data_IF_571169408235
#
_entry.id   IF_571169408235
#
_cell.length_a   1.000
_cell.length_b   1.000
_cell.length_c   1.000
_cell.angle_alpha   90.00
_cell.angle_beta   90.00
_cell.angle_gamma   90.00
#
_symmetry.space_group_name_H-M   'P 1'
#
loop_
_entity.id
_entity.type
_entity.pdbx_description
1 polymer ?
#
# COMPACT_ATOMS: atom_id res chain seq x y z
N UNK A 1 -17.77 29.01 1.87
CA UNK A 1 -18.59 29.64 2.83
C UNK A 1 -18.16 30.64 3.98
N UNK A 2 -18.67 31.74 3.69
CA UNK A 2 -18.47 32.90 4.75
C UNK A 2 -18.49 32.64 6.23
N UNK A 3 -17.53 31.91 6.95
CA UNK A 3 -17.66 31.89 7.96
C UNK A 3 -17.46 32.94 9.04
N UNK A 4 -18.38 33.46 9.42
CA UNK A 4 -18.48 34.52 10.64
C UNK A 4 -17.41 34.09 11.73
N UNK A 5 -16.56 34.24 11.80
CA UNK A 5 -15.64 34.46 12.60
C UNK A 5 -15.90 34.66 14.21
N UNK A 6 -16.83 33.39 14.64
CA UNK A 6 -17.67 33.50 16.22
C UNK A 6 -15.89 33.06 16.78
N UNK A 7 -15.69 34.30 17.88
CA UNK A 7 -14.21 34.44 18.66
C UNK A 7 -13.98 33.15 19.31
N UNK A 8 -13.73 32.22 19.94
CA UNK A 8 -13.65 31.22 20.89
C UNK A 8 -12.22 31.67 21.93
N UNK A 9 -13.07 32.27 23.22
CA UNK A 9 -12.14 32.65 23.95
C UNK A 9 -11.61 31.14 24.83
N UNK A 10 -10.35 31.18 24.70
CA UNK A 10 -9.79 29.66 26.00
C UNK A 10 -9.13 31.04 27.28
N UNK A 11 -9.38 29.97 27.94
CA UNK A 11 -9.13 30.44 29.17
C UNK A 11 -8.13 29.42 30.06
N UNK A 12 -7.61 28.58 29.45
CA UNK A 12 -6.57 27.74 29.55
C UNK A 12 -5.50 28.62 30.88
N UNK A 13 -5.12 27.77 31.94
CA UNK A 13 -3.85 28.31 32.60
C UNK A 13 -2.87 27.40 31.92
N UNK A 14 -2.73 26.45 31.51
CA UNK A 14 -1.50 25.28 31.01
C UNK A 14 -1.57 24.95 29.90
N UNK A 15 -0.79 25.27 29.26
CA UNK A 15 -0.29 25.20 27.09
C UNK A 15 -0.60 23.76 27.26
N UNK A 16 -1.60 23.31 26.18
CA UNK A 16 -1.39 22.09 25.66
C UNK A 16 0.39 22.30 25.56
N UNK A 17 1.01 21.27 24.77
CA UNK A 17 2.59 21.08 24.98
C UNK A 17 2.73 19.83 23.75
N UNK A 18 1.42 19.34 24.33
CA UNK A 18 1.73 17.72 22.57
C UNK A 18 0.25 18.35 21.75
N UNK A 19 0.72 17.95 20.56
CA UNK A 19 -0.66 18.55 19.47
C UNK A 19 -1.33 17.31 19.77
N UNK A 20 -2.57 17.65 19.16
CA UNK A 20 -4.09 16.60 19.41
C UNK A 20 -3.34 15.86 17.89
N UNK A 21 -3.00 14.15 18.32
CA UNK A 21 -2.84 13.54 17.36
C UNK A 21 -3.94 13.33 16.10
N UNK A 22 -3.12 12.39 15.14
CA UNK A 22 -4.66 12.14 14.54
C UNK A 22 -5.64 10.83 14.65
N UNK A 23 -6.71 11.54 14.78
CA UNK A 23 -7.96 10.92 15.64
C UNK A 23 -8.66 9.63 15.35
N UNK A 24 -7.95 9.36 13.53
CA UNK A 24 -8.21 8.23 12.91
C UNK A 24 -7.30 6.83 12.67
N UNK A 25 -5.84 7.84 12.65
CA UNK A 25 -5.03 7.23 12.93
C UNK A 25 -4.29 5.48 12.89
N UNK A 26 -4.86 5.28 14.43
CA UNK A 26 -5.26 3.17 14.49
C UNK A 26 -5.78 2.47 13.74
N UNK A 27 -6.92 3.32 12.96
CA UNK A 27 -8.01 2.51 12.06
C UNK A 27 -7.29 2.31 11.04
N UNK A 28 -6.14 3.37 10.59
CA UNK A 28 -5.56 3.74 8.95
C UNK A 28 -4.92 2.63 8.86
N UNK A 29 -4.12 2.59 9.97
CA UNK A 29 -2.77 2.10 10.37
C UNK A 29 -2.76 0.59 10.57
N UNK A 30 -3.96 0.02 11.03
CA UNK A 30 -4.45 -1.03 11.12
C UNK A 30 -4.77 -2.01 10.06
N UNK A 31 -5.75 -1.15 8.97
CA UNK A 31 -5.74 -1.52 7.79
C UNK A 31 -4.92 -1.73 6.93
N UNK A 32 -3.83 -0.66 6.91
CA UNK A 32 -2.54 -0.75 6.06
C UNK A 32 -1.93 -2.00 6.00
N UNK A 33 -1.60 -2.23 7.76
CA UNK A 33 -0.91 -2.98 8.21
C UNK A 33 -1.46 -4.74 7.95
N UNK A 34 -2.49 -4.80 7.95
CA UNK A 34 -3.49 -5.83 7.78
C UNK A 34 -3.16 -5.93 5.76
N UNK A 35 -3.31 -5.34 5.04
CA UNK A 35 -3.58 -5.21 3.50
C UNK A 35 -2.33 -5.34 2.95
N UNK A 36 -1.31 -4.36 3.23
CA UNK A 36 -0.02 -4.33 2.51
C UNK A 36 0.18 -4.34 1.08
N UNK A 37 -0.81 -3.59 0.82
CA UNK A 37 -1.41 -3.24 -0.98
C UNK A 37 -0.69 -2.82 -1.62
N UNK A 38 0.69 -1.79 -0.80
CA UNK A 38 1.33 -0.98 -1.37
C UNK A 38 2.79 -1.57 -1.42
N UNK A 39 3.40 -2.79 -1.23
CA UNK A 39 4.18 -3.54 -1.35
C UNK A 39 4.32 -4.54 -1.63
N UNK A 40 5.73 -4.58 -3.08
CA UNK A 40 6.27 -5.27 -2.96
C UNK A 40 6.35 -7.24 -2.52
N UNK A 41 5.92 -8.48 -3.30
CA UNK A 41 6.37 -9.63 -2.53
C UNK A 41 7.82 -9.94 -1.55
N UNK A 42 8.17 -9.07 -1.88
CA UNK A 42 9.72 -9.42 -1.47
C UNK A 42 9.66 -8.30 -0.10
N UNK A 43 8.93 -7.48 0.07
CA UNK A 43 9.05 -6.17 0.90
C UNK A 43 7.66 -6.75 2.11
N UNK A 44 7.00 -7.79 1.99
CA UNK A 44 6.16 -8.17 2.83
C UNK A 44 6.58 -8.58 4.25
N UNK A 45 6.01 -8.11 5.66
CA UNK A 45 5.87 -8.31 6.62
C UNK A 45 5.18 -9.75 6.31
N UNK A 46 5.21 -10.72 7.49
CA UNK A 46 4.95 -12.18 7.62
C UNK A 46 3.64 -11.67 8.64
N UNK A 47 2.62 -10.59 7.98
CA UNK A 47 1.37 -10.33 8.73
C UNK A 47 0.14 -9.67 8.15
N UNK A 48 -1.18 -10.03 8.89
CA UNK A 48 -1.99 -9.60 8.29
C UNK A 48 -2.27 -10.36 7.16
N UNK A 49 -3.20 -10.23 5.81
CA UNK A 49 -3.20 -11.06 4.59
C UNK A 49 -1.56 -12.13 4.22
N UNK A 50 -0.60 -11.49 4.48
CA UNK A 50 0.97 -12.50 4.18
C UNK A 50 0.38 -13.78 5.20
N UNK A 51 0.61 -13.07 6.61
CA UNK A 51 0.42 -14.46 7.87
C UNK A 51 -0.79 -15.58 7.34
N UNK A 52 -1.68 -14.87 6.77
CA UNK A 52 -2.80 -15.67 6.86
C UNK A 52 -2.67 -16.67 5.52
N UNK A 53 -2.27 -16.25 4.64
CA UNK A 53 -1.90 -17.00 3.46
C UNK A 53 -0.87 -18.11 3.73
N UNK A 54 0.19 -17.77 4.76
CA UNK A 54 1.19 -18.67 4.83
C UNK A 54 0.80 -19.59 6.36
N UNK A 55 0.04 -19.62 6.96
CA UNK A 55 -0.13 -20.06 8.25
C UNK A 55 -1.48 -21.90 7.45
N UNK A 56 -2.04 -21.08 6.18
CA UNK A 56 -2.99 -21.86 5.31
C UNK A 56 -2.58 -23.04 4.40
N UNK A 57 -1.53 -22.19 3.47
CA UNK A 57 -0.62 -23.22 2.70
C UNK A 57 0.44 -23.77 3.22
N UNK A 58 1.40 -24.41 2.88
CA UNK A 58 0.45 -25.69 1.67
C UNK A 58 -0.60 -26.46 2.32
N UNK A 59 -1.53 -26.88 1.09
CA UNK A 59 -2.07 -27.70 1.31
C UNK A 59 -2.09 -29.16 0.17
N UNK A 60 -2.18 -30.20 0.73
CA UNK A 60 -1.95 -31.61 0.24
C UNK A 60 -2.88 -31.78 0.08
N UNK A 61 -3.03 -32.78 -1.19
CA UNK A 61 -4.09 -34.16 -1.19
C UNK A 61 -4.07 -35.27 -0.58
N UNK A 62 -4.97 -35.59 0.05
CA UNK A 62 -4.72 -37.38 0.71
C UNK A 62 -4.15 -38.30 0.47
N UNK A 63 -3.24 -38.34 -0.93
CA UNK A 63 -2.81 -39.40 -1.22
C UNK A 63 -1.15 -38.63 -1.39
N UNK A 64 -0.99 -37.51 -0.95
CA UNK A 64 0.30 -36.59 -1.07
C UNK A 64 0.93 -36.79 -2.57
N UNK A 65 0.14 -36.79 -3.78
CA UNK A 65 0.75 -36.73 -5.31
C UNK A 65 0.10 -35.59 -5.45
N UNK A 66 -0.22 -34.48 -4.69
CA UNK A 66 -0.21 -32.78 -5.22
C UNK A 66 -0.28 -32.11 -4.01
N UNK A 67 0.24 -30.77 -3.77
CA UNK A 67 0.49 -29.94 -3.19
C UNK A 67 -0.01 -28.30 -3.65
N UNK A 68 -0.61 -27.59 -3.30
CA UNK A 68 -0.87 -25.96 -3.59
C UNK A 68 0.05 -25.57 -2.86
N UNK A 69 0.61 -24.62 -3.14
CA UNK A 69 1.20 -23.35 -2.38
C UNK A 69 1.16 -21.90 -3.05
N UNK A 70 0.75 -21.24 -1.87
CA UNK A 70 0.88 -19.37 -1.95
C UNK A 70 2.65 -19.17 -2.62
N UNK A 71 2.27 -18.36 -3.45
CA UNK A 71 3.70 -17.95 -3.62
C UNK A 71 3.45 -16.25 -3.64
N UNK A 72 2.72 -15.34 -3.97
CA UNK A 72 2.16 -13.62 -3.64
C UNK A 72 0.68 -13.24 -3.75
N UNK A 73 0.33 -12.44 -3.56
CA UNK A 73 -0.39 -11.33 -3.61
C UNK A 73 -0.78 -10.54 -4.15
N UNK A 74 -1.53 -9.42 -4.84
CA UNK A 74 -1.78 -8.24 -5.10
C UNK A 74 -3.22 -7.58 -4.93
N UNK A 75 -3.23 -6.65 -4.66
CA UNK A 75 -4.51 -5.82 -4.13
C UNK A 75 -4.50 -4.62 -5.27
N UNK A 76 -6.37 -4.58 -5.70
CA UNK A 76 -6.21 -3.94 -6.93
C UNK A 76 -5.12 -3.79 -8.35
N UNK A 77 -5.18 -2.70 -8.88
CA UNK A 77 -4.63 -2.58 -10.15
C UNK A 77 -3.58 -1.36 -9.99
N UNK A 78 -2.70 -1.45 -9.73
CA UNK A 78 -1.56 -0.55 -9.38
C UNK A 78 -1.06 -0.13 -11.07
N UNK A 79 -1.24 0.75 -11.81
CA UNK A 79 -1.31 1.88 -12.62
C UNK A 79 -1.38 2.89 -12.89
N UNK A 80 -0.46 3.31 -13.96
CA UNK A 80 -1.23 4.93 -14.41
C UNK A 80 -2.20 5.26 -14.88
N UNK A 81 -2.88 6.38 -15.11
CA UNK A 81 -4.12 6.49 -15.75
C UNK A 81 -4.99 6.04 -16.56
N UNK A 82 -3.94 5.66 -17.79
CA UNK A 82 -4.05 5.11 -18.87
C UNK A 82 -3.63 3.61 -19.34
N UNK A 83 -3.07 3.27 -17.59
CA UNK A 83 -2.75 2.16 -17.78
C UNK A 83 -1.77 1.64 -18.72
N UNK A 84 -0.69 1.99 -19.04
CA UNK A 84 0.23 2.07 -19.93
C UNK A 84 1.82 1.57 -18.99
N UNK A 85 1.85 2.47 -18.13
CA UNK A 85 2.83 1.78 -16.71
C UNK A 85 1.92 1.57 -15.71
N UNK A 86 2.38 0.40 -15.19
CA UNK A 86 1.93 -0.87 -14.36
C UNK A 86 3.25 -1.35 -13.33
N UNK A 87 2.78 -1.73 -12.33
CA UNK A 87 2.93 -2.39 -11.10
C UNK A 87 4.05 -1.32 -10.04
N UNK A 88 4.04 -1.64 -8.67
CA UNK A 88 4.51 -0.94 -7.84
C UNK A 88 6.88 -0.94 -7.94
N UNK A 89 7.17 -1.75 -8.72
CA UNK A 89 8.30 -1.68 -9.04
C UNK A 89 8.90 -0.20 -9.34
N UNK A 90 8.13 0.72 -10.09
CA UNK A 90 7.73 1.69 -10.58
C UNK A 90 8.05 2.85 -9.59
N UNK A 91 7.42 2.34 -8.43
CA UNK A 91 7.56 3.53 -7.47
C UNK A 91 8.66 2.78 -6.20
N UNK A 92 9.67 2.36 -6.68
CA UNK A 92 11.12 1.80 -6.11
C UNK A 92 11.81 2.48 -6.41
N UNK A 93 12.93 2.70 -5.76
CA UNK A 93 14.32 3.07 -5.67
C UNK A 93 15.72 2.01 -5.18
N UNK A 94 16.50 2.02 -5.56
CA UNK A 94 17.89 1.32 -4.71
C UNK A 94 18.56 2.10 -3.78
N UNK A 95 18.80 2.06 -2.31
CA UNK A 95 19.57 2.42 -1.84
C UNK A 95 20.70 2.58 -1.86
N UNK A 96 21.29 3.75 -1.79
CA UNK A 96 22.83 4.19 -2.64
C UNK A 96 24.00 3.34 -1.56
N UNK A 97 23.68 2.97 -0.57
CA UNK A 97 24.40 2.93 0.82
C UNK A 97 24.65 1.45 0.80
N UNK A 98 23.31 0.85 1.31
CA UNK A 98 23.08 -0.93 1.28
C UNK A 98 22.45 -1.51 0.59
N UNK A 99 21.91 -0.67 -0.81
CA UNK A 99 21.23 -1.71 -1.95
C UNK A 99 19.96 -2.25 -1.13
N UNK A 100 18.77 -1.67 -0.47
CA UNK A 100 17.79 -2.77 0.20
C UNK A 100 17.15 -1.70 -0.35
N UNK A 101 15.57 -2.39 -0.88
CA UNK A 101 14.87 -1.36 -1.74
C UNK A 101 14.28 -0.30 -0.92
N UNK A 102 13.87 0.82 -1.37
CA UNK A 102 13.44 1.96 -0.97
C UNK A 102 12.60 2.34 -1.57
N UNK A 103 11.05 3.00 -1.05
CA UNK A 103 9.93 3.52 -1.37
C UNK A 103 10.04 4.76 -2.07
N UNK A 104 9.92 4.77 -3.44
CA UNK A 104 9.60 6.39 -4.05
C UNK A 104 8.37 7.09 -3.73
N UNK A 105 7.78 8.33 -3.46
CA UNK A 105 7.02 9.18 -3.56
C UNK A 105 6.94 10.09 -4.88
N UNK A 106 5.98 9.65 -5.63
CA UNK A 106 5.78 10.84 -6.88
C UNK A 106 4.75 12.16 -6.56
N UNK A 107 4.40 12.42 -5.41
CA UNK A 107 3.76 13.68 -4.97
C UNK A 107 4.63 14.38 -3.71
N UNK A 108 5.86 13.65 -2.96
CA UNK A 108 6.70 15.03 -2.20
C UNK A 108 7.73 14.88 -2.77
N UNK A 109 8.57 15.95 -3.06
CA UNK A 109 9.76 16.37 -3.73
C UNK A 109 10.86 15.91 -2.59
N UNK A 110 12.03 15.72 -2.85
CA UNK A 110 13.32 15.81 -2.59
C UNK A 110 13.82 14.22 -2.03
N UNK A 111 14.63 14.17 -0.79
CA UNK A 111 14.86 12.45 -0.39
C UNK A 111 14.12 11.87 0.27
N UNK A 112 14.29 10.54 0.03
CA UNK A 112 13.28 9.35 0.94
C UNK A 112 14.86 8.20 1.84
N UNK A 113 14.18 8.40 2.81
CA UNK A 113 15.03 7.93 3.73
C UNK A 113 15.10 5.92 4.02
N UNK A 114 16.01 5.44 3.73
CA UNK A 114 16.28 3.88 3.59
C UNK A 114 15.71 3.39 5.01
N UNK A 115 14.96 2.92 5.53
CA UNK A 115 14.82 2.44 6.43
C UNK A 115 15.30 1.32 7.04
N UNK A 116 16.01 0.95 6.23
CA UNK A 116 17.07 -0.38 6.70
C UNK A 116 18.71 -0.05 7.03
N UNK A 117 18.84 1.26 6.58
CA UNK A 117 20.11 1.65 7.22
C UNK A 117 20.55 3.77 7.11
N UNK A 118 19.77 3.89 7.34
CA UNK A 118 18.94 5.79 7.11
C UNK A 118 19.40 6.66 6.85
N UNK A 119 20.03 5.92 5.70
CA UNK A 119 20.70 6.87 4.24
C UNK A 119 19.43 7.69 3.70
N UNK A 120 19.57 8.54 3.52
CA UNK A 120 18.81 9.30 2.46
C UNK A 120 18.96 9.54 0.53
N UNK A 121 18.27 8.70 0.15
CA UNK A 121 18.10 8.58 -1.30
C UNK A 121 17.54 9.44 -2.05
N UNK A 122 17.78 9.74 -3.18
CA UNK A 122 17.36 10.73 -4.10
C UNK A 122 15.86 10.00 -4.55
N UNK A 123 14.23 10.80 -4.46
CA UNK A 123 13.17 10.30 -4.42
C UNK A 123 13.19 10.49 -6.42
N UNK A 124 13.50 9.29 -6.68
CA UNK A 124 12.84 9.26 -8.31
C UNK A 124 12.00 8.03 -8.76
N UNK A 125 11.21 8.49 -8.51
CA UNK A 125 9.80 7.74 -9.03
C UNK A 125 9.73 7.53 -10.60
N UNK A 126 8.99 6.77 -11.11
CA UNK A 126 8.57 6.53 -12.51
C UNK A 126 7.72 6.98 -12.97
N UNK A 127 7.29 7.78 -13.97
CA UNK A 127 6.11 8.66 -14.98
C UNK A 127 6.21 7.88 -16.07
N UNK A 128 4.65 7.87 -15.89
CA UNK A 128 4.61 7.16 -17.81
C UNK A 128 4.48 8.35 -18.54
N UNK A 129 5.22 7.88 -19.74
CA UNK A 129 5.65 8.62 -20.92
C UNK A 129 4.61 8.83 -21.70
N UNK A 130 3.32 8.38 -21.89
CA UNK A 130 1.78 8.35 -22.30
C UNK A 130 1.07 9.61 -21.78
N UNK A 131 0.73 9.39 -20.62
CA UNK A 131 -0.22 10.40 -19.46
C UNK A 131 0.77 11.46 -18.44
N UNK A 132 2.13 11.00 -18.62
CA UNK A 132 2.49 12.05 -17.86
C UNK A 132 2.22 11.65 -15.63
N UNK A 133 1.46 10.71 -15.66
CA UNK A 133 1.14 10.15 -14.31
C UNK A 133 2.25 9.06 -13.48
N UNK A 134 2.13 8.66 -13.24
CA UNK A 134 3.01 8.10 -11.89
C UNK A 134 1.73 6.77 -11.92
N UNK A 135 2.55 5.60 -11.26
CA UNK A 135 1.38 4.42 -11.22
C UNK A 135 0.77 4.80 -9.34
N UNK A 136 -0.72 4.27 -9.49
CA UNK A 136 -1.21 4.65 -8.44
C UNK A 136 -2.29 3.48 -8.67
N UNK A 137 -2.95 3.38 -7.42
CA UNK A 137 -4.13 2.27 -6.99
C UNK A 137 -5.29 2.68 -7.83
N UNK A 138 -5.34 1.71 -9.05
CA UNK A 138 -6.71 2.50 -9.79
C UNK A 138 -8.05 1.22 -9.40
N UNK A 139 -9.01 2.48 -9.18
CA UNK A 139 -10.34 1.47 -8.81
C UNK A 139 -11.34 2.18 -9.40
N UNK A 140 -12.51 0.94 -9.63
CA UNK A 140 -13.15 1.46 -10.84
C UNK A 140 -14.26 2.59 -10.72
N UNK A 141 -14.06 3.09 -9.12
CA UNK A 141 -15.57 3.74 -9.26
C UNK A 141 -14.60 4.28 -7.85
N UNK A 142 -15.22 5.79 -7.83
CA UNK A 142 -14.65 6.68 -6.55
C UNK A 142 -15.62 6.17 -5.04
N UNK A 143 -15.47 6.80 -4.45
CA UNK A 143 -16.88 6.42 -2.69
C UNK A 143 -18.15 7.05 -2.82
N UNK A 144 -17.83 8.42 -3.74
CA UNK A 144 -18.81 9.28 -3.98
C UNK A 144 -20.42 8.66 -5.02
N UNK A 145 -19.70 7.61 -5.98
CA UNK A 145 -20.04 6.86 -6.98
C UNK A 145 -20.54 5.42 -6.55
N UNK A 146 -20.18 4.68 -5.90
CA UNK A 146 -20.20 3.65 -4.85
C UNK A 146 -21.74 4.09 -4.09
N UNK A 147 -21.73 5.38 -3.08
CA UNK A 147 -22.51 5.38 -1.98
C UNK A 147 -24.02 6.01 -3.29
N UNK A 148 -23.99 6.58 -4.50
CA UNK A 148 -25.09 6.89 -5.16
C UNK A 148 -25.63 5.46 -6.10
N UNK A 149 -24.75 4.57 -5.95
CA UNK A 149 -25.33 3.74 -6.78
C UNK A 149 -25.32 2.20 -6.09
N UNK A 150 -25.23 2.23 -4.58
CA UNK A 150 -25.54 1.46 -4.05
C UNK A 150 -24.49 0.25 -4.13
N UNK A 151 -23.29 0.59 -4.15
CA UNK A 151 -22.37 -0.32 -4.53
C UNK A 151 -21.04 -0.35 -3.25
N UNK A 152 -20.26 -1.57 -3.34
CA UNK A 152 -19.41 -1.98 -2.40
C UNK A 152 -18.63 -1.16 -2.62
N UNK A 153 -18.02 -0.25 -2.34
CA UNK A 153 -16.41 0.45 -2.61
C UNK A 153 -15.12 -0.63 -1.95
N UNK A 154 -14.63 -1.28 -2.87
CA UNK A 154 -13.85 -2.42 -2.61
C UNK A 154 -12.46 -2.66 -3.92
N UNK A 155 -11.26 -3.56 -3.66
CA UNK A 155 -10.56 -3.62 -4.86
C UNK A 155 -10.46 -5.11 -4.71
N UNK A 156 -10.12 -5.40 -5.96
CA UNK A 156 -9.91 -7.55 -6.24
C UNK A 156 -8.34 -7.55 -5.28
N UNK A 157 -8.46 -8.81 -5.04
CA UNK A 157 -7.56 -9.39 -4.26
C UNK A 157 -7.06 -10.71 -4.91
N UNK A 158 -5.84 -10.58 -5.93
CA UNK A 158 -5.39 -11.68 -7.20
C UNK A 158 -4.07 -12.54 -6.05
N UNK A 159 -4.22 -13.71 -6.26
CA UNK A 159 -3.69 -14.83 -5.69
C UNK A 159 -2.48 -15.16 -6.82
N UNK A 160 -1.43 -15.41 -6.28
CA UNK A 160 -0.80 -16.50 -6.95
C UNK A 160 -0.72 -17.38 -6.43
N UNK A 161 -1.19 -18.66 -7.03
CA UNK A 161 -0.58 -20.20 -6.42
C UNK A 161 -0.11 -20.81 -7.37
N UNK A 162 1.20 -22.27 -6.64
CA UNK A 162 1.78 -23.33 -7.63
C UNK A 162 1.38 -24.51 -7.34
N UNK A 163 0.86 -24.73 -8.24
CA UNK A 163 0.19 -26.50 -8.14
C UNK A 163 1.37 -27.42 -8.66
N UNK A 164 2.08 -28.39 -7.53
CA UNK A 164 2.88 -29.39 -7.40
C UNK A 164 2.80 -30.78 -7.62
N UNK A 165 2.79 -31.43 -8.60
CA UNK A 165 2.39 -32.82 -8.59
C UNK A 165 3.53 -34.09 -8.45
N UNK A 166 3.39 -34.28 -7.98
CA UNK A 166 4.41 -35.84 -7.48
C UNK A 166 4.28 -37.24 -8.12
N UNK A 167 5.36 -38.02 -8.26
CA UNK A 167 5.55 -38.66 -9.52
C UNK A 167 5.25 -40.46 -7.93
#
# INVERSE_FOLDING_TARGET
>A
TNNSYRTRFDFSKIPATIQIPNLIEVQKRSYDRFLQMDRLPSERDDAGLQSVFQSVFPISDFRNVSQLEFVDFAIGNWECKCGHLKGLHHLRTTCKNCGSTVITDPFHPGDVLCHKCGTYNTNTPDFCNKCGDPVGLQLKYDVAECEERGMTYSAPLKVTMRLTIYE
#
